data_IF_923955629584
#
_entry.id   IF_923955629584
#
_cell.length_a   1.000
_cell.length_b   1.000
_cell.length_c   1.000
_cell.angle_alpha   90.00
_cell.angle_beta   90.00
_cell.angle_gamma   90.00
#
_symmetry.space_group_name_H-M   'P 1'
#
loop_
_entity.id
_entity.type
_entity.pdbx_description
1 polymer ?
#
# COMPACT_ATOMS: atom_id res chain seq x y z
N UNK A 1 -10.90 2.14 11.76
CA UNK A 1 -11.55 1.87 10.58
C UNK A 1 -12.47 1.08 10.26
N UNK A 2 -13.16 0.31 10.85
CA UNK A 2 -14.41 -0.25 10.20
C UNK A 2 -15.92 0.79 11.06
N UNK A 3 -15.84 1.88 11.81
CA UNK A 3 -16.28 2.80 12.30
C UNK A 3 -16.85 3.79 11.16
N UNK A 4 -15.66 4.26 10.26
CA UNK A 4 -16.36 5.13 9.05
C UNK A 4 -16.77 4.69 8.08
N UNK A 5 -16.36 3.29 7.58
CA UNK A 5 -17.46 2.79 6.91
C UNK A 5 -18.77 2.83 5.85
N UNK A 6 -19.18 3.47 6.71
CA UNK A 6 -20.39 3.86 6.78
C UNK A 6 -20.37 5.59 5.70
N UNK A 7 -19.23 5.86 5.94
CA UNK A 7 -18.91 7.33 5.43
C UNK A 7 -18.64 7.20 3.68
N UNK A 8 -17.82 6.05 3.55
CA UNK A 8 -17.71 5.01 2.20
C UNK A 8 -18.83 5.01 1.21
N UNK A 9 -20.13 5.11 1.50
CA UNK A 9 -21.03 4.94 1.12
C UNK A 9 -21.68 5.71 0.14
N UNK A 10 -21.61 4.55 -1.47
CA UNK A 10 -21.96 5.46 -2.57
C UNK A 10 -23.42 4.49 -2.88
N UNK A 11 -24.44 5.35 -3.56
CA UNK A 11 -25.42 4.83 -3.99
C UNK A 11 -25.38 4.14 -5.84
N UNK A 12 -25.57 2.91 -5.84
CA UNK A 12 -26.20 2.83 -7.92
C UNK A 12 -27.08 2.63 -7.98
N UNK A 13 -28.02 2.61 -8.95
CA UNK A 13 -29.39 2.39 -9.79
C UNK A 13 -30.30 2.56 -8.24
N UNK A 14 -30.23 1.20 -7.67
CA UNK A 14 -31.20 0.83 -6.85
C UNK A 14 -30.89 0.33 -5.70
N UNK A 15 -29.39 0.05 -5.14
CA UNK A 15 -28.58 -0.28 -4.09
C UNK A 15 -27.60 0.79 -3.17
N UNK A 16 -27.07 0.57 -1.86
CA UNK A 16 -26.37 1.66 -1.42
C UNK A 16 -25.22 0.68 -1.38
N UNK A 17 -23.88 0.87 -1.54
CA UNK A 17 -22.71 0.04 -1.17
C UNK A 17 -21.57 0.79 -0.38
N UNK A 18 -21.25 -0.10 0.45
CA UNK A 18 -20.00 0.95 1.82
C UNK A 18 -18.87 0.06 0.97
N UNK A 19 -17.83 0.79 1.05
CA UNK A 19 -16.08 -0.07 1.27
C UNK A 19 -15.59 -0.51 2.44
N UNK A 20 -15.98 -1.71 1.80
CA UNK A 20 -14.83 -2.68 3.31
C UNK A 20 -13.38 -2.54 3.12
N UNK A 21 -12.68 -2.11 2.33
CA UNK A 21 -11.44 -1.57 2.16
C UNK A 21 -11.08 0.24 1.90
N UNK A 22 -10.43 0.68 2.12
CA UNK A 22 -9.68 2.00 1.57
C UNK A 22 -10.29 1.96 0.00
N UNK A 23 -11.20 2.75 -0.43
CA UNK A 23 -11.52 3.55 -1.98
C UNK A 23 -10.57 4.41 -2.09
N UNK A 24 -10.37 4.17 -3.62
CA UNK A 24 -9.33 5.30 -4.67
C UNK A 24 -10.04 7.47 -4.73
N UNK A 25 -9.23 7.87 -4.65
CA UNK A 25 -9.90 9.54 -4.64
C UNK A 25 -10.04 9.97 -3.20
N UNK A 26 -10.52 9.13 -2.13
CA UNK A 26 -10.50 9.63 -0.74
C UNK A 26 -9.29 10.87 -0.36
N UNK A 27 -9.51 11.67 0.06
CA UNK A 27 -8.77 13.49 0.30
C UNK A 27 -7.16 12.52 1.17
N UNK A 28 -7.79 12.07 1.73
CA UNK A 28 -6.51 11.32 3.07
C UNK A 28 -5.95 9.90 2.87
N UNK A 29 -6.52 9.50 2.00
CA UNK A 29 -6.41 7.87 1.14
C UNK A 29 -4.56 7.72 1.14
N UNK A 30 -3.63 8.94 0.37
CA UNK A 30 -2.51 9.09 -0.07
C UNK A 30 -1.63 8.65 1.45
N UNK A 31 -2.48 9.23 2.72
CA UNK A 31 -1.43 9.50 4.09
C UNK A 31 -1.50 8.23 4.66
N UNK A 32 -2.99 7.61 4.52
CA UNK A 32 -2.88 6.53 5.26
C UNK A 32 -2.36 5.33 4.69
N UNK A 33 -2.37 4.80 3.33
CA UNK A 33 -1.84 4.37 2.51
C UNK A 33 -0.20 4.35 3.08
N UNK A 34 0.60 5.68 2.75
CA UNK A 34 1.56 5.69 3.17
C UNK A 34 2.35 5.29 4.89
N UNK A 35 1.26 5.54 6.12
CA UNK A 35 1.27 5.37 7.40
C UNK A 35 1.28 3.52 7.22
N UNK A 36 0.60 3.26 6.17
CA UNK A 36 0.90 1.83 6.30
C UNK A 36 1.73 0.98 6.27
N UNK A 37 2.04 1.22 4.26
CA UNK A 37 3.57 0.92 4.11
C UNK A 37 4.97 1.56 5.04
N UNK A 38 4.54 2.70 5.78
CA UNK A 38 5.77 2.93 6.58
C UNK A 38 5.75 1.73 7.73
N UNK A 39 5.10 1.55 8.11
CA UNK A 39 5.06 0.57 9.30
C UNK A 39 5.42 -0.87 9.09
N UNK A 40 4.98 -1.65 7.87
CA UNK A 40 5.09 -2.46 6.66
C UNK A 40 6.55 -2.69 6.50
N UNK A 41 7.28 -1.63 5.82
CA UNK A 41 8.79 -1.48 5.56
C UNK A 41 9.17 -0.76 6.10
N UNK A 42 9.31 -0.40 7.30
CA UNK A 42 10.31 0.25 8.80
C UNK A 42 11.56 -0.19 8.17
N UNK A 43 11.79 -0.93 8.61
CA UNK A 43 13.11 -1.62 8.55
C UNK A 43 13.78 -1.68 7.11
N UNK A 44 13.73 -1.35 5.65
CA UNK A 44 13.97 -1.53 4.74
C UNK A 44 13.84 0.32 4.21
N UNK A 45 13.00 1.23 4.75
CA UNK A 45 12.90 2.58 4.74
C UNK A 45 14.27 3.06 4.40
N UNK A 46 14.41 4.32 3.51
CA UNK A 46 15.74 4.69 3.24
C UNK A 46 16.90 4.09 2.97
N UNK A 47 17.09 2.77 3.10
CA UNK A 47 18.23 1.54 2.49
C UNK A 47 17.56 1.55 1.38
N UNK A 48 16.67 0.95 0.64
CA UNK A 48 16.76 0.18 -0.40
C UNK A 48 14.91 0.43 -0.87
N UNK A 49 13.78 1.42 0.34
CA UNK A 49 12.40 1.39 -0.09
C UNK A 49 12.58 3.01 0.15
N UNK A 50 11.53 3.70 -0.59
CA UNK A 50 11.15 4.63 -0.64
C UNK A 50 9.27 4.55 -0.53
N UNK A 51 8.89 5.32 0.20
CA UNK A 51 7.31 4.87 -0.45
C UNK A 51 6.91 6.83 -0.71
N UNK A 52 5.98 6.47 -2.06
CA UNK A 52 5.80 8.02 -2.61
C UNK A 52 4.43 7.82 -3.02
N UNK A 53 3.54 8.67 -1.96
CA UNK A 53 2.14 8.63 -2.40
C UNK A 53 1.27 7.71 -2.20
N UNK A 54 1.20 6.61 -3.06
CA UNK A 54 0.33 5.68 -3.26
C UNK A 54 1.37 4.03 -4.23
N UNK A 55 2.58 4.49 -4.00
CA UNK A 55 3.46 3.43 -5.11
C UNK A 55 5.01 3.59 -4.18
N UNK A 56 5.47 2.11 -4.02
CA UNK A 56 6.72 1.72 -3.67
C UNK A 56 7.84 1.73 -4.60
N UNK A 57 8.73 2.74 -4.12
CA UNK A 57 9.90 2.56 -5.10
C UNK A 57 10.79 1.92 -4.48
N UNK A 58 11.60 0.75 -5.15
CA UNK A 58 12.58 0.12 -4.68
C UNK A 58 13.91 0.49 -5.92
N UNK A 59 14.81 1.08 -4.96
CA UNK A 59 16.25 1.53 -5.64
C UNK A 59 17.79 0.96 -5.59
N UNK A 60 18.83 1.00 -6.42
CA UNK A 60 19.44 0.23 -5.83
C UNK A 60 20.86 0.68 -7.33
N UNK A 61 21.93 0.67 -6.97
CA UNK A 61 23.18 1.11 -7.83
C UNK A 61 23.37 -0.26 -8.43
N UNK A 62 23.24 -1.41 -8.40
CA UNK A 62 23.75 -2.99 -8.84
C UNK A 62 22.72 -3.32 -8.96
N UNK A 63 22.15 -4.17 -10.05
CA UNK A 63 21.28 -5.27 -10.20
C UNK A 63 21.05 -6.35 -9.32
N UNK A 64 22.88 -7.10 -9.15
CA UNK A 64 22.90 -7.98 -8.00
C UNK A 64 22.05 -7.66 -6.63
N UNK A 65 22.04 -6.72 -6.14
CA UNK A 65 21.58 -5.72 -4.93
C UNK A 65 20.12 -5.61 -5.09
N UNK A 66 19.49 -5.01 -6.19
CA UNK A 66 18.28 -4.99 -6.51
C UNK A 66 17.69 -6.29 -6.45
N UNK A 67 18.08 -7.36 -6.67
CA UNK A 67 17.29 -8.74 -6.63
C UNK A 67 17.11 -8.77 -4.72
N UNK A 68 18.64 -8.99 -4.74
CA UNK A 68 18.49 -9.27 -2.76
C UNK A 68 17.41 -8.54 -2.02
N UNK A 69 17.40 -7.30 -2.82
CA UNK A 69 16.57 -6.35 -2.31
C UNK A 69 15.07 -6.65 -2.11
N UNK A 70 14.47 -6.53 -3.55
CA UNK A 70 13.13 -7.44 -4.18
C UNK A 70 12.43 -8.27 -2.91
N UNK A 71 13.74 -9.42 -3.17
CA UNK A 71 13.32 -10.70 -2.37
C UNK A 71 12.78 -10.28 -0.85
N UNK A 72 13.94 -9.10 0.01
CA UNK A 72 13.14 -8.53 1.00
C UNK A 72 11.93 -7.81 1.15
N UNK A 73 11.83 -7.29 0.27
CA UNK A 73 10.69 -6.38 0.03
C UNK A 73 9.53 -7.58 -0.05
N UNK A 74 9.57 -8.40 -1.18
CA UNK A 74 8.55 -9.84 -0.92
C UNK A 74 8.20 -10.59 -0.04
N UNK A 75 9.19 -10.44 1.04
CA UNK A 75 9.22 -11.44 1.70
C UNK A 75 8.71 -10.67 3.00
N UNK A 76 7.93 -9.53 3.22
CA UNK A 76 7.12 -8.02 4.07
C UNK A 76 5.65 -8.34 3.88
N UNK A 77 5.62 -9.04 2.38
CA UNK A 77 4.01 -8.63 1.69
C UNK A 77 3.09 -9.45 2.05
N UNK A 78 3.39 -10.69 1.86
CA UNK A 78 2.57 -12.17 2.51
C UNK A 78 1.75 -11.58 3.99
N UNK A 79 3.07 -11.24 4.86
CA UNK A 79 2.24 -10.86 6.89
C UNK A 79 2.03 -9.51 6.45
N UNK A 80 1.64 -9.57 5.62
CA UNK A 80 0.69 -7.72 5.99
C UNK A 80 -0.50 -7.79 4.39
N UNK A 81 -0.61 -8.97 3.91
CA UNK A 81 -1.84 -9.28 2.86
C UNK A 81 -1.98 -8.20 2.38
N UNK A 82 -0.47 -7.91 1.43
CA UNK A 82 -0.47 -7.05 0.36
C UNK A 82 -0.34 -7.75 -0.91
N UNK A 83 -0.48 -7.12 -2.04
CA UNK A 83 -1.10 -8.10 -3.46
C UNK A 83 -0.22 -6.93 -4.32
N UNK A 84 0.75 -7.24 -5.18
CA UNK A 84 1.44 -6.62 -5.96
C UNK A 84 0.82 -6.37 -7.20
N UNK A 85 -0.15 -5.08 -7.49
CA UNK A 85 -1.35 -5.42 -9.07
C UNK A 85 -0.44 -4.94 -10.08
N UNK A 86 0.00 -5.85 -10.77
CA UNK A 86 0.81 -5.84 -12.39
C UNK A 86 1.47 -7.18 -12.13
N UNK A 87 0.17 -8.09 -13.04
CA UNK A 87 1.14 -9.22 -13.74
C UNK A 87 -0.22 -9.09 -14.81
#
# INVERSE_FOLDING_TARGET
>A
MFDDCHKTAFHSRNRSYEYTVMPFGLTDSPSTFRLMMNGVFWDLLDKCVIIYLNDILIYNTTREQHLKDLEAVFQHMPHNRLIIKGF
#
